data_IF_935288877591
#
_entry.id   IF_935288877591
#
_cell.length_a   1.000
_cell.length_b   1.000
_cell.length_c   1.000
_cell.angle_alpha   90.00
_cell.angle_beta   90.00
_cell.angle_gamma   90.00
#
_symmetry.space_group_name_H-M   'P 1'
#
loop_
_entity.id
_entity.type
_entity.pdbx_description
1 polymer ?
#
# COMPACT_ATOMS: atom_id res chain seq x y z
N UNK A 1 -32.89 -9.24 -31.39
CA UNK A 1 -31.86 -10.03 -32.64
C UNK A 1 -30.25 -9.13 -32.76
N UNK A 2 -30.66 -7.77 -32.59
CA UNK A 2 -29.67 -6.47 -32.40
C UNK A 2 -28.83 -6.64 -31.55
N UNK A 3 -29.12 -7.35 -30.53
CA UNK A 3 -28.11 -7.53 -29.38
C UNK A 3 -27.11 -8.37 -28.96
N UNK A 4 -27.59 -9.51 -30.00
CA UNK A 4 -26.79 -10.87 -30.23
C UNK A 4 -25.73 -10.44 -31.07
N UNK A 5 -26.16 -9.45 -32.37
CA UNK A 5 -25.07 -9.01 -33.12
C UNK A 5 -23.95 -8.62 -32.26
N UNK A 6 -23.88 -7.47 -31.61
CA UNK A 6 -23.08 -6.57 -30.70
C UNK A 6 -21.84 -7.60 -29.55
N UNK A 7 -22.93 -8.96 -29.32
CA UNK A 7 -22.26 -9.70 -28.13
C UNK A 7 -20.97 -10.52 -29.40
N UNK A 8 -21.72 -11.31 -30.19
CA UNK A 8 -20.92 -11.75 -31.24
C UNK A 8 -19.50 -10.84 -31.94
N UNK A 9 -19.62 -9.39 -31.98
CA UNK A 9 -18.51 -8.93 -32.42
C UNK A 9 -17.92 -8.23 -31.54
N UNK A 10 -17.88 -8.18 -29.96
CA UNK A 10 -16.98 -8.12 -29.42
C UNK A 10 -16.10 -9.53 -28.80
N UNK A 11 -16.66 -10.42 -29.00
CA UNK A 11 -15.67 -11.46 -28.88
C UNK A 11 -14.94 -11.84 -29.86
N UNK A 12 -14.94 -11.58 -30.82
CA UNK A 12 -14.01 -11.43 -32.35
C UNK A 12 -13.29 -10.76 -32.32
N UNK A 13 -13.20 -9.68 -31.23
CA UNK A 13 -11.85 -8.59 -31.68
C UNK A 13 -10.81 -8.90 -30.56
N UNK A 14 -9.58 -9.88 -31.16
CA UNK A 14 -8.46 -10.40 -30.90
C UNK A 14 -8.11 -11.30 -28.99
N UNK A 15 -8.34 -12.36 -29.04
CA UNK A 15 -6.88 -13.18 -28.78
C UNK A 15 -5.82 -13.09 -29.39
N UNK A 16 -5.23 -11.49 -29.16
CA UNK A 16 -4.47 -11.74 -28.91
C UNK A 16 -3.74 -11.82 -27.85
N UNK A 17 -2.70 -13.13 -27.32
CA UNK A 17 -2.37 -13.28 -26.33
C UNK A 17 -1.72 -12.22 -25.66
N UNK A 18 -1.53 -11.26 -24.70
CA UNK A 18 -0.89 -9.99 -24.21
C UNK A 18 0.31 -10.17 -24.18
N UNK A 19 1.52 -9.33 -24.75
CA UNK A 19 2.58 -9.32 -25.05
C UNK A 19 3.16 -9.76 -23.42
N UNK A 20 4.54 -10.74 -24.44
CA UNK A 20 5.06 -11.23 -22.87
C UNK A 20 5.98 -9.62 -22.14
N UNK A 21 6.38 -9.95 -21.38
CA UNK A 21 7.03 -9.20 -20.56
C UNK A 21 8.42 -8.91 -20.54
N UNK A 22 8.55 -7.69 -20.90
CA UNK A 22 10.26 -6.90 -21.77
C UNK A 22 10.50 -6.13 -20.25
N UNK A 23 12.25 -6.27 -20.36
CA UNK A 23 12.80 -5.49 -18.87
C UNK A 23 13.91 -4.87 -20.17
N UNK A 24 13.70 -3.45 -19.74
CA UNK A 24 15.00 -2.99 -20.40
C UNK A 24 15.99 -2.26 -19.54
N UNK A 25 17.37 -2.78 -19.36
CA UNK A 25 18.24 -2.16 -18.24
C UNK A 25 19.01 -0.80 -18.95
N UNK A 26 19.29 0.26 -18.46
CA UNK A 26 19.65 1.36 -18.79
C UNK A 26 20.49 1.74 -17.61
N UNK A 27 21.48 2.22 -18.13
CA UNK A 27 22.91 2.80 -16.97
C UNK A 27 22.02 3.65 -15.97
N UNK A 28 20.75 4.58 -16.17
CA UNK A 28 20.29 5.53 -14.66
C UNK A 28 18.69 4.81 -14.41
N UNK A 29 18.40 3.75 -15.42
CA UNK A 29 16.76 3.33 -15.03
C UNK A 29 16.95 1.94 -15.68
N UNK A 30 15.54 1.28 -14.99
CA UNK A 30 15.36 0.20 -15.45
C UNK A 30 13.76 -0.25 -15.43
N UNK A 31 13.28 -0.73 -17.25
CA UNK A 31 11.93 -0.51 -17.20
C UNK A 31 11.27 -2.09 -17.54
N UNK A 32 10.23 -1.96 -16.68
CA UNK A 32 9.49 -3.21 -16.77
C UNK A 32 8.30 -2.96 -18.05
N UNK A 33 7.45 -3.47 -18.84
CA UNK A 33 7.08 -3.63 -19.83
C UNK A 33 5.59 -4.91 -20.42
N UNK A 34 4.79 -4.26 -20.03
CA UNK A 34 3.71 -5.66 -20.45
C UNK A 34 2.91 -5.60 -21.53
N UNK A 35 3.45 -4.22 -22.18
CA UNK A 35 2.39 -3.91 -23.33
C UNK A 35 1.10 -3.39 -22.67
N UNK A 36 0.48 -3.00 -21.73
CA UNK A 36 -0.22 -2.25 -21.05
C UNK A 36 0.08 -1.58 -19.97
N UNK A 37 0.86 -2.17 -19.17
CA UNK A 37 1.75 -0.79 -18.00
C UNK A 37 3.33 -0.72 -18.58
N UNK A 38 3.81 0.52 -18.33
CA UNK A 38 5.44 0.56 -18.52
C UNK A 38 5.68 1.45 -17.26
N UNK A 39 6.32 0.77 -16.24
CA UNK A 39 7.33 0.90 -14.86
C UNK A 39 8.81 1.40 -15.11
N UNK A 40 8.84 2.60 -14.82
CA UNK A 40 10.35 3.17 -14.62
C UNK A 40 11.29 2.92 -13.56
N UNK A 41 11.94 2.36 -13.45
CA UNK A 41 12.91 2.50 -12.25
C UNK A 41 14.53 3.20 -11.99
N UNK A 42 14.60 3.74 -10.76
CA UNK A 42 15.82 4.26 -11.31
C UNK A 42 17.13 3.19 -10.78
N UNK A 43 18.16 3.28 -11.56
CA UNK A 43 18.92 2.28 -11.39
C UNK A 43 20.44 2.83 -10.55
N UNK A 44 20.80 2.51 -9.25
CA UNK A 44 20.23 0.87 -8.49
C UNK A 44 19.56 1.37 -7.18
N UNK A 45 18.82 2.47 -7.93
CA UNK A 45 18.14 3.74 -6.63
C UNK A 45 16.57 2.63 -5.98
N UNK A 46 16.37 1.77 -7.32
CA UNK A 46 14.31 1.28 -7.16
C UNK A 46 13.64 2.06 -6.81
N UNK A 47 13.62 3.86 -7.48
CA UNK A 47 12.63 4.50 -7.13
C UNK A 47 11.67 4.76 -8.37
N UNK A 48 10.69 4.51 -7.95
CA UNK A 48 9.53 4.79 -9.40
C UNK A 48 9.25 5.91 -9.77
N UNK A 49 10.26 6.23 -11.21
CA UNK A 49 10.74 7.37 -11.77
C UNK A 49 9.45 7.71 -12.79
N UNK A 50 8.73 6.71 -12.96
CA UNK A 50 7.46 6.86 -14.18
C UNK A 50 6.67 6.04 -14.21
N UNK A 51 5.17 6.11 -14.29
CA UNK A 51 4.45 4.98 -14.64
C UNK A 51 3.43 5.43 -15.90
N UNK A 52 3.69 4.95 -17.30
CA UNK A 52 3.00 5.39 -18.27
C UNK A 52 2.19 4.04 -19.05
N UNK A 53 0.76 4.60 -18.97
CA UNK A 53 -0.48 3.68 -18.66
C UNK A 53 -1.51 4.83 -19.78
N UNK A 54 -2.07 4.13 -20.39
CA UNK A 54 -3.59 4.38 -21.26
C UNK A 54 -3.25 5.94 -21.77
N UNK A 55 -1.97 5.61 -23.13
CA UNK A 55 -1.38 6.96 -23.72
C UNK A 55 -0.71 8.55 -22.72
N UNK A 56 -1.31 8.56 -21.17
CA UNK A 56 -0.58 9.48 -20.37
C UNK A 56 0.89 8.74 -20.23
N UNK A 57 2.00 9.59 -20.75
CA UNK A 57 3.07 9.69 -21.02
C UNK A 57 3.96 9.09 -19.02
N UNK A 58 3.04 10.02 -18.22
CA UNK A 58 3.90 9.37 -16.73
C UNK A 58 2.48 10.06 -15.92
N UNK A 59 2.02 9.21 -15.19
CA UNK A 59 1.00 8.86 -14.36
C UNK A 59 1.96 10.29 -12.74
N UNK A 60 2.78 9.59 -12.54
CA UNK A 60 3.68 10.70 -11.87
C UNK A 60 3.56 12.23 -11.89
N UNK A 61 3.68 12.68 -10.46
CA UNK A 61 4.59 14.46 -10.54
C UNK A 61 5.76 14.62 -10.95
N UNK A 62 5.57 15.19 -12.48
CA UNK A 62 6.60 15.21 -13.51
C UNK A 62 7.45 16.49 -13.05
N UNK A 63 6.98 17.37 -12.18
CA UNK A 63 7.68 18.87 -12.01
C UNK A 63 7.97 18.41 -10.53
N UNK A 64 8.45 17.29 -9.78
CA UNK A 64 9.04 16.89 -8.70
C UNK A 64 10.27 16.02 -9.05
N UNK A 65 11.27 16.12 -8.29
CA UNK A 65 12.03 15.55 -8.72
C UNK A 65 11.70 13.55 -8.36
N UNK A 66 12.86 13.14 -9.18
CA UNK A 66 12.56 11.68 -9.77
C UNK A 66 12.28 10.48 -8.04
N UNK A 67 13.50 11.51 -7.22
CA UNK A 67 12.65 10.76 -5.86
C UNK A 67 11.78 11.05 -4.53
N UNK A 68 11.24 11.99 -5.16
CA UNK A 68 9.87 12.67 -4.62
C UNK A 68 8.25 12.27 -5.82
N UNK A 69 9.06 10.98 -6.28
CA UNK A 69 7.65 10.63 -7.48
C UNK A 69 7.01 9.53 -6.45
N UNK A 70 7.39 8.42 -7.23
CA UNK A 70 7.12 6.93 -6.32
C UNK A 70 8.43 6.13 -5.39
N UNK A 71 8.22 6.23 -4.53
CA UNK A 71 9.42 5.61 -3.61
C UNK A 71 9.08 5.40 -2.37
N UNK A 72 9.25 4.05 -2.12
CA UNK A 72 9.63 3.87 -0.14
C UNK A 72 10.50 4.73 0.50
N UNK A 73 9.73 5.00 2.19
CA UNK A 73 10.28 5.54 2.58
C UNK A 73 9.78 5.09 4.49
N UNK A 74 11.05 5.43 5.14
CA UNK A 74 11.22 4.90 6.95
C UNK A 74 10.99 6.23 7.43
N UNK A 75 10.31 6.18 8.97
CA UNK A 75 11.05 6.82 9.49
C UNK A 75 11.56 6.23 10.95
N UNK A 76 12.56 6.30 11.10
CA UNK A 76 13.77 5.56 12.23
C UNK A 76 14.22 6.13 13.14
N UNK A 77 14.88 6.08 14.58
CA UNK A 77 15.74 6.71 15.33
C UNK A 77 16.51 5.83 16.03
N UNK A 78 17.86 5.89 16.49
CA UNK A 78 18.01 5.52 17.71
C UNK A 78 17.26 6.16 19.24
N UNK A 79 17.24 4.57 20.48
CA UNK A 79 16.67 4.69 21.41
C UNK A 79 16.47 6.38 22.05
N UNK A 80 15.37 6.71 22.09
CA UNK A 80 15.14 8.14 22.62
C UNK A 80 15.19 9.24 21.84
N UNK A 81 15.77 9.02 20.72
CA UNK A 81 15.79 10.16 19.44
C UNK A 81 14.82 10.62 18.47
N UNK A 82 14.82 12.04 18.35
CA UNK A 82 14.19 12.23 17.56
C UNK A 82 14.25 11.41 15.99
N UNK A 83 12.46 11.21 15.63
CA UNK A 83 12.84 10.27 14.00
C UNK A 83 13.42 10.76 13.23
N UNK A 84 14.02 9.91 11.99
CA UNK A 84 14.98 10.71 11.06
C UNK A 84 13.87 10.32 9.64
N UNK A 85 13.52 11.00 8.48
CA UNK A 85 12.96 10.54 7.31
C UNK A 85 13.96 9.93 6.49
N UNK A 86 13.75 9.00 5.92
CA UNK A 86 14.65 8.29 5.07
C UNK A 86 14.09 7.75 3.94
N UNK A 87 14.08 8.11 2.11
CA UNK A 87 13.75 7.85 1.46
C UNK A 87 14.67 6.63 1.00
N UNK A 88 14.17 5.74 0.90
CA UNK A 88 15.00 4.48 1.14
C UNK A 88 15.30 4.18 -0.69
N UNK A 89 16.70 4.45 -0.75
CA UNK A 89 17.38 4.49 -2.15
C UNK A 89 18.34 3.23 -2.05
N UNK A 90 18.04 2.17 -3.19
CA UNK A 90 18.96 1.43 -3.42
C UNK A 90 20.56 1.70 -4.08
N UNK A 91 21.29 0.53 -3.74
CA UNK A 91 22.94 0.81 -4.00
C UNK A 91 22.97 -0.55 -4.77
N UNK A 92 22.61 -1.83 -4.75
CA UNK A 92 22.54 -2.92 -5.76
C UNK A 92 21.25 -3.07 -6.11
N UNK A 93 21.03 -2.81 -7.89
CA UNK A 93 20.25 -4.05 -8.40
C UNK A 93 20.19 -5.18 -8.95
N UNK A 94 19.40 -6.10 -8.48
CA UNK A 94 19.26 -7.44 -9.47
C UNK A 94 17.88 -7.68 -10.10
N UNK A 95 18.11 -8.77 -11.01
CA UNK A 95 17.10 -8.91 -11.96
C UNK A 95 16.74 -10.93 -11.20
N UNK A 96 15.76 -11.48 -10.89
CA UNK A 96 15.25 -12.06 -10.17
C UNK A 96 14.91 -13.31 -10.68
N UNK A 97 14.08 -12.37 -12.00
CA UNK A 97 12.93 -13.43 -12.58
C UNK A 97 12.83 -12.08 -13.87
N UNK A 98 12.95 -13.12 -14.70
CA UNK A 98 12.93 -13.12 -16.06
C UNK A 98 11.97 -13.55 -17.05
N UNK A 99 11.03 -13.79 -17.29
CA UNK A 99 10.12 -14.63 -18.51
C UNK A 99 9.13 -13.59 -19.17
N UNK A 100 8.44 -14.49 -20.33
CA UNK A 100 7.31 -13.49 -20.71
C UNK A 100 5.99 -13.69 -19.81
N UNK A 101 6.18 -14.31 -18.62
CA UNK A 101 5.05 -14.04 -17.55
C UNK A 101 5.33 -13.33 -16.49
N UNK A 102 6.49 -13.10 -16.47
CA UNK A 102 6.97 -12.08 -15.48
C UNK A 102 8.23 -11.14 -15.50
N UNK A 103 8.44 -10.21 -14.76
CA UNK A 103 10.01 -10.22 -14.45
C UNK A 103 9.60 -9.45 -12.77
N UNK A 104 10.64 -9.87 -12.22
CA UNK A 104 10.72 -9.42 -10.70
C UNK A 104 12.21 -8.62 -10.23
N UNK A 105 12.39 -7.68 -9.69
CA UNK A 105 13.20 -7.07 -9.71
C UNK A 105 13.81 -6.77 -8.46
N UNK A 106 14.85 -6.38 -7.87
CA UNK A 106 15.34 -6.19 -6.49
C UNK A 106 16.48 -5.12 -6.45
N UNK A 107 15.99 -4.51 -5.37
CA UNK A 107 16.99 -2.76 -5.27
C UNK A 107 16.99 -3.36 -3.39
N UNK A 108 18.57 -3.30 -3.29
CA UNK A 108 19.35 -3.72 -2.07
C UNK A 108 19.64 -2.15 -1.36
N UNK A 109 19.51 -2.26 -0.75
CA UNK A 109 20.66 -0.91 0.44
C UNK A 109 21.35 -2.33 1.33
N UNK A 110 22.56 -2.67 1.53
CA UNK A 110 22.87 -3.30 2.77
C UNK A 110 23.34 -2.17 3.58
N UNK A 111 23.41 -2.27 5.17
CA UNK A 111 23.84 -2.19 6.14
C UNK A 111 25.22 -2.30 6.59
N UNK A 112 26.05 -1.80 7.22
CA UNK A 112 27.19 -1.92 8.12
C UNK A 112 27.75 -1.16 8.91
N UNK A 113 28.62 -1.08 10.24
CA UNK A 113 29.05 -0.23 11.28
C UNK A 113 29.34 1.26 10.89
N UNK A 114 29.99 1.06 9.44
CA UNK A 114 30.67 2.39 8.93
C UNK A 114 29.41 3.45 8.22
N UNK A 115 27.99 3.18 8.79
CA UNK A 115 26.41 4.04 7.95
C UNK A 115 25.67 4.05 9.64
N UNK A 116 26.66 3.77 10.68
CA UNK A 116 25.57 3.99 11.90
C UNK A 116 25.23 5.17 12.30
N UNK A 117 24.22 5.71 12.31
CA UNK A 117 23.64 7.50 12.76
C UNK A 117 23.30 8.12 11.40
N UNK A 118 23.58 6.96 9.96
CA UNK A 118 23.61 7.83 8.88
C UNK A 118 22.05 6.92 8.05
N UNK A 119 21.83 6.20 8.43
CA UNK A 119 21.06 5.00 7.74
C UNK A 119 20.41 3.93 8.82
N UNK A 120 19.32 3.69 9.12
CA UNK A 120 18.73 2.52 10.10
C UNK A 120 19.59 1.23 9.93
N UNK A 121 19.73 0.31 10.65
CA UNK A 121 20.37 -0.84 10.95
C UNK A 121 19.58 -1.96 10.05
N UNK A 122 19.14 -1.79 9.00
CA UNK A 122 18.91 -2.93 8.71
C UNK A 122 19.27 -3.25 6.99
N UNK A 123 19.34 -3.99 6.35
CA UNK A 123 19.45 -4.81 5.28
C UNK A 123 17.98 -4.42 4.53
N UNK A 124 18.21 -4.09 3.33
CA UNK A 124 16.61 -3.80 3.07
C UNK A 124 16.38 -3.59 1.50
N UNK A 125 15.56 -5.31 1.23
CA UNK A 125 15.64 -5.68 -0.07
C UNK A 125 14.06 -4.99 -0.88
N UNK A 126 14.02 -3.75 -1.86
CA UNK A 126 12.77 -3.62 -2.44
C UNK A 126 12.15 -4.02 -3.69
N UNK A 127 11.36 -4.99 -3.66
CA UNK A 127 11.05 -6.03 -4.68
C UNK A 127 10.07 -5.21 -5.42
N UNK A 128 9.81 -5.06 -6.82
CA UNK A 128 9.07 -4.65 -7.88
C UNK A 128 8.77 -5.90 -9.07
N UNK A 129 7.44 -6.69 -9.16
CA UNK A 129 6.90 -7.66 -9.97
C UNK A 129 6.11 -7.28 -11.15
N UNK A 130 6.05 -7.33 -12.02
CA UNK A 130 5.43 -6.98 -13.45
C UNK A 130 4.93 -8.38 -14.12
N UNK A 131 3.24 -8.36 -14.28
CA UNK A 131 3.13 -9.71 -14.80
C UNK A 131 2.33 -9.49 -16.01
N UNK A 132 2.49 -10.44 -17.06
CA UNK A 132 2.24 -10.68 -18.36
C UNK A 132 0.71 -9.78 -18.28
N UNK A 133 -0.36 -9.05 -18.49
CA UNK A 133 -1.91 -8.98 -18.88
C UNK A 133 -2.37 -8.44 -17.97
N UNK A 134 -1.42 -8.09 -16.85
CA UNK A 134 -1.51 -7.13 -15.69
C UNK A 134 -1.86 -5.50 -15.73
N UNK A 135 -2.98 -5.06 -15.13
CA UNK A 135 -3.24 -3.49 -15.47
C UNK A 135 -2.40 -3.06 -14.13
N UNK A 136 -1.41 -3.40 -13.83
CA UNK A 136 -0.42 -2.66 -12.64
C UNK A 136 0.90 -3.62 -12.63
N UNK A 137 1.32 -2.80 -11.62
CA UNK A 137 2.39 -3.82 -10.71
C UNK A 137 2.44 -3.98 -9.08
N UNK A 138 3.07 -4.92 -8.70
CA UNK A 138 2.98 -5.15 -7.46
C UNK A 138 4.76 -4.95 -6.75
N UNK A 139 4.68 -4.50 -5.69
CA UNK A 139 5.79 -3.98 -5.18
C UNK A 139 5.64 -4.85 -3.52
N UNK A 140 6.98 -5.51 -2.74
CA UNK A 140 7.38 -5.20 -1.62
C UNK A 140 8.52 -5.01 -0.70
N UNK A 141 8.47 -5.28 0.54
CA UNK A 141 10.18 -5.04 1.00
C UNK A 141 10.32 -6.30 1.73
N UNK A 142 11.28 -6.58 1.52
CA UNK A 142 11.84 -7.26 3.08
C UNK A 142 13.15 -6.95 3.77
N UNK A 143 12.67 -6.44 4.85
CA UNK A 143 14.12 -5.69 6.21
C UNK A 143 14.05 -7.08 6.94
N UNK A 144 15.70 -7.29 6.85
CA UNK A 144 16.33 -7.53 8.34
C UNK A 144 17.70 -7.12 9.06
N UNK A 145 17.10 -6.80 10.11
CA UNK A 145 18.20 -6.70 11.09
C UNK A 145 19.47 -8.06 11.70
N UNK A 146 20.44 -7.91 11.72
CA UNK A 146 21.25 -8.90 12.02
C UNK A 146 21.53 -8.59 13.29
N UNK A 147 22.01 -10.32 13.54
CA UNK A 147 22.51 -10.36 15.32
C UNK A 147 23.54 -9.20 15.54
N UNK A 148 23.11 -8.59 16.91
CA UNK A 148 24.70 -7.64 17.25
C UNK A 148 24.42 -6.47 16.55
N UNK A 149 23.27 -6.17 15.94
CA UNK A 149 23.43 -4.69 15.09
C UNK A 149 23.12 -3.82 16.25
N UNK A 150 23.37 -2.37 16.10
CA UNK A 150 22.55 -1.56 16.75
C UNK A 150 21.39 -1.34 17.29
N UNK A 151 20.31 -0.81 18.38
CA UNK A 151 19.32 -0.66 18.49
C UNK A 151 18.70 0.27 17.43
N UNK A 152 17.36 0.05 17.25
CA UNK A 152 16.06 0.93 16.86
C UNK A 152 15.18 1.50 16.79
N UNK A 153 14.46 2.18 16.53
CA UNK A 153 12.38 2.55 16.58
C UNK A 153 12.52 2.67 15.07
N UNK A 154 11.48 2.23 14.80
CA UNK A 154 10.92 2.27 13.43
C UNK A 154 9.29 2.60 13.30
N UNK A 155 9.48 3.83 13.13
CA UNK A 155 7.78 4.60 13.69
C UNK A 155 7.17 4.81 12.55
N UNK A 156 7.47 4.57 11.40
CA UNK A 156 6.91 4.63 9.57
C UNK A 156 7.50 3.42 9.07
N UNK A 157 7.17 2.96 8.13
CA UNK A 157 7.79 2.88 6.67
C UNK A 157 6.20 2.32 5.91
N UNK A 158 6.19 2.88 4.55
CA UNK A 158 5.45 2.91 3.71
C UNK A 158 5.95 3.16 2.38
N UNK A 159 4.97 2.86 1.24
CA UNK A 159 5.21 3.62 0.01
C UNK A 159 4.34 5.04 -0.04
N UNK A 160 5.04 5.64 -1.52
CA UNK A 160 4.31 6.76 -1.39
C UNK A 160 4.45 6.86 -2.97
N UNK A 161 3.58 7.46 -3.44
CA UNK A 161 3.10 7.76 -5.11
C UNK A 161 2.29 9.36 -4.57
N UNK A 162 3.26 10.34 -5.74
CA UNK A 162 2.95 11.51 -5.97
C UNK A 162 2.36 11.60 -7.16
N UNK A 163 1.24 11.92 -7.63
CA UNK A 163 0.62 12.02 -8.99
C UNK A 163 0.18 12.87 -9.50
N UNK A 164 0.44 13.41 -11.02
CA UNK A 164 0.21 14.60 -11.20
C UNK A 164 -1.05 15.23 -11.05
N UNK A 165 -1.04 16.39 -10.37
CA UNK A 165 -1.69 17.42 -9.59
C UNK A 165 -2.78 18.08 -10.58
N UNK A 166 -2.31 18.30 -12.34
CA UNK A 166 -2.99 18.97 -13.31
C UNK A 166 -3.93 17.73 -13.95
N UNK A 167 -3.94 16.14 -13.59
CA UNK A 167 -4.61 14.71 -13.86
C UNK A 167 -5.39 14.44 -12.97
N UNK A 168 -5.18 14.54 -11.70
CA UNK A 168 -5.64 13.65 -10.66
C UNK A 168 -6.63 14.56 -9.62
N UNK A 169 -7.70 14.87 -9.94
CA UNK A 169 -8.28 15.88 -8.43
C UNK A 169 -9.56 15.16 -8.13
N UNK A 170 -10.04 14.03 -8.23
CA UNK A 170 -10.83 13.13 -7.57
C UNK A 170 -10.28 11.99 -6.61
N UNK A 171 -10.67 12.21 -5.29
CA UNK A 171 -10.05 10.83 -4.80
C UNK A 171 -11.27 10.00 -4.22
N UNK A 172 -10.63 8.43 -4.13
CA UNK A 172 -11.79 7.65 -3.75
C UNK A 172 -10.95 6.77 -2.63
N UNK A 173 -11.98 6.48 -1.31
CA UNK A 173 -11.39 5.66 -0.43
C UNK A 173 -12.49 4.92 0.18
N UNK A 174 -13.53 5.11 -0.27
CA UNK A 174 -14.84 4.26 0.55
C UNK A 174 -16.05 5.11 0.21
N UNK A 175 -17.14 4.43 -0.44
CA UNK A 175 -18.29 4.40 -1.16
C UNK A 175 -18.86 6.16 -0.26
N UNK A 176 -19.02 6.18 0.79
CA UNK A 176 -19.40 7.51 1.31
C UNK A 176 -18.05 8.75 1.45
N UNK A 177 -17.11 8.52 0.97
CA UNK A 177 -15.97 9.20 1.11
C UNK A 177 -14.93 9.28 -0.31
N UNK A 178 -15.62 9.71 -1.32
CA UNK A 178 -15.14 10.30 -2.38
C UNK A 178 -15.43 11.43 -2.80
N UNK A 179 -14.30 12.67 -3.50
CA UNK A 179 -14.75 14.42 -3.40
C UNK A 179 -13.86 14.67 -4.52
N UNK A 180 -13.89 15.21 -5.19
CA UNK A 180 -12.88 16.77 -5.58
C UNK A 180 -12.56 17.06 -4.54
N UNK A 181 -10.73 16.69 -4.63
CA UNK A 181 -9.64 17.65 -3.44
C UNK A 181 -9.23 18.76 -4.23
N UNK A 182 -9.23 19.66 -2.70
CA UNK A 182 -8.07 20.74 -2.93
C UNK A 182 -6.97 20.70 -4.09
N UNK A 183 -6.33 21.59 -4.25
CA UNK A 183 -5.09 21.59 -5.29
C UNK A 183 -3.93 21.60 -3.78
N UNK A 184 -2.59 21.51 -4.53
CA UNK A 184 -1.33 21.44 -3.00
C UNK A 184 -1.59 23.46 -2.79
N UNK A 185 -1.66 23.71 -4.25
CA UNK A 185 -1.43 24.98 -3.30
C UNK A 185 -2.29 25.85 -2.95
N UNK A 186 -3.80 25.51 -2.97
CA UNK A 186 -4.60 25.70 -1.83
C UNK A 186 -4.39 25.97 -0.34
N UNK A 187 -3.78 25.14 -0.03
CA UNK A 187 -2.76 25.11 1.33
C UNK A 187 -1.76 26.24 1.42
N UNK A 188 -1.42 27.14 -0.08
CA UNK A 188 0.08 27.86 0.41
C UNK A 188 -0.63 28.84 0.93
N UNK A 189 -0.20 29.93 1.49
CA UNK A 189 -0.29 31.59 2.11
C UNK A 189 -1.41 32.45 1.24
N UNK A 190 -2.01 32.96 1.64
CA UNK A 190 -3.16 33.65 1.01
C UNK A 190 -4.54 32.70 0.42
N UNK A 191 -3.83 31.51 0.35
CA UNK A 191 -5.30 30.61 -0.33
C UNK A 191 -5.95 29.75 0.93
N UNK A 192 -4.98 29.46 1.80
CA UNK A 192 -6.29 28.97 2.52
C UNK A 192 -5.29 29.74 4.58
N UNK A 193 -6.16 29.61 5.64
CA UNK A 193 -6.32 29.95 7.00
C UNK A 193 -5.81 29.06 7.94
N UNK A 194 -4.75 28.47 7.95
CA UNK A 194 -4.02 27.22 9.15
C UNK A 194 -4.98 27.56 10.22
N UNK A 195 -5.24 26.12 10.92
CA UNK A 195 -6.05 25.98 12.05
C UNK A 195 -5.49 25.39 13.23
N UNK A 196 -5.38 24.98 14.18
CA UNK A 196 -5.21 24.80 15.46
C UNK A 196 -4.32 23.71 15.12
N UNK A 197 -4.42 22.71 14.59
CA UNK A 197 -3.71 21.56 14.09
C UNK A 197 -2.85 21.74 13.01
N UNK A 198 -1.49 21.82 12.79
CA UNK A 198 -0.64 22.39 11.25
C UNK A 198 -1.38 20.87 10.19
N UNK A 199 -1.47 20.26 9.94
CA UNK A 199 -2.51 19.64 9.18
C UNK A 199 -3.47 19.42 8.36
N UNK A 200 -4.24 20.76 9.49
CA UNK A 200 -5.67 21.55 8.92
C UNK A 200 -5.91 22.98 8.66
N UNK A 201 -6.30 23.09 7.46
CA UNK A 201 -6.35 24.18 6.83
C UNK A 201 -8.12 24.53 6.60
N UNK A 202 -8.35 25.88 7.03
CA UNK A 202 -9.73 26.39 6.56
C UNK A 202 -8.96 26.78 4.70
N UNK A 203 -10.12 26.47 3.99
CA UNK A 203 -9.80 26.68 2.22
C UNK A 203 -10.71 28.69 2.45
N UNK A 204 -9.92 29.21 2.41
CA UNK A 204 -10.59 30.70 2.11
C UNK A 204 -10.49 31.40 0.49
N UNK A 205 -9.80 30.91 -0.18
CA UNK A 205 -9.74 31.54 -1.88
C UNK A 205 -9.04 29.75 -2.78
N UNK A 206 -9.59 29.20 -2.81
CA UNK A 206 -9.47 27.84 -3.69
C UNK A 206 -9.29 27.65 -5.02
N UNK A 207 -8.73 27.29 -5.65
CA UNK A 207 -8.84 27.38 -7.34
C UNK A 207 -10.20 26.63 -7.56
N UNK A 208 -10.56 25.92 -6.69
CA UNK A 208 -12.03 25.10 -6.73
C UNK A 208 -13.26 26.24 -6.08
N UNK A 209 -13.89 27.10 -6.44
CA UNK A 209 -14.47 27.85 -5.94
C UNK A 209 -15.72 27.35 -4.92
N UNK A 210 -15.80 26.02 -4.98
CA UNK A 210 -16.88 25.06 -4.38
C UNK A 210 -16.43 24.53 -3.08
N UNK A 211 -14.95 24.86 -2.70
CA UNK A 211 -14.32 24.35 -1.78
C UNK A 211 -14.08 24.98 -0.97
N UNK A 212 -14.48 26.34 -1.22
CA UNK A 212 -14.54 27.89 -0.26
C UNK A 212 -15.13 27.67 1.03
N UNK A 213 -14.49 27.60 2.71
CA UNK A 213 -15.34 27.63 3.54
C UNK A 213 -14.90 26.27 4.32
N UNK A 214 -14.39 25.10 3.18
CA UNK A 214 -14.06 23.74 3.76
C UNK A 214 -12.97 23.55 4.44
N UNK A 215 -12.87 23.15 5.75
CA UNK A 215 -11.54 22.35 6.24
C UNK A 215 -11.21 21.20 5.65
N UNK A 216 -9.71 21.37 5.35
CA UNK A 216 -9.03 20.16 4.25
C UNK A 216 -7.85 20.09 5.75
N UNK A 217 -7.95 18.20 6.09
CA UNK A 217 -7.38 17.74 7.03
C UNK A 217 -6.78 16.63 6.57
N UNK A 218 -5.51 16.36 6.50
CA UNK A 218 -4.68 15.27 6.25
C UNK A 218 -5.18 13.85 6.69
N UNK A 219 -5.57 14.19 8.24
CA UNK A 219 -6.04 13.03 8.90
C UNK A 219 -7.86 12.63 8.75
N UNK A 220 -8.60 13.84 7.62
CA UNK A 220 -9.65 13.40 7.64
C UNK A 220 -9.66 12.56 6.29
N UNK A 221 -8.81 11.73 6.23
CA UNK A 221 -8.48 10.47 5.03
C UNK A 221 -7.67 9.28 5.57
N UNK A 222 -7.95 9.05 7.06
CA UNK A 222 -7.45 7.75 7.28
C UNK A 222 -8.81 6.99 7.52
N UNK A 223 -8.61 5.58 7.80
CA UNK A 223 -9.38 4.29 7.78
C UNK A 223 -8.43 2.98 8.54
N UNK A 224 -9.79 1.98 9.23
CA UNK A 224 -9.42 0.90 9.81
C UNK A 224 -8.81 0.37 8.85
N UNK A 225 -7.56 -0.80 9.69
CA UNK A 225 -6.91 -1.62 8.61
C UNK A 225 -7.89 -2.24 7.50
N UNK A 226 -9.04 -3.13 8.21
CA UNK A 226 -9.75 -3.93 8.21
C UNK A 226 -10.63 -3.03 6.78
N UNK A 227 -10.54 -2.19 6.73
CA UNK A 227 -11.56 -1.38 5.64
C UNK A 227 -10.58 -0.81 4.83
N UNK A 228 -9.28 -0.76 5.10
CA UNK A 228 -8.48 -0.08 3.85
C UNK A 228 -7.58 -1.52 3.14
N UNK A 229 -8.37 -1.66 2.27
CA UNK A 229 -8.26 -2.34 1.10
C UNK A 229 -7.92 -1.50 -0.11
N UNK A 230 -8.60 -0.90 -0.67
CA UNK A 230 -8.64 -0.09 -2.26
C UNK A 230 -8.43 1.77 -1.69
N UNK A 231 -8.02 2.36 -2.44
CA UNK A 231 -8.45 3.62 -2.48
C UNK A 231 -7.16 4.43 -3.29
N UNK A 232 -7.48 5.53 -3.75
CA UNK A 232 -6.93 5.97 -5.00
C UNK A 232 -7.18 7.31 -5.71
N UNK A 233 -7.34 7.48 -7.42
CA UNK A 233 -7.14 9.01 -7.50
C UNK A 233 -8.13 8.57 -8.75
N UNK A 234 -8.94 9.66 -9.33
CA UNK A 234 -9.67 9.62 -10.40
C UNK A 234 -8.57 10.87 -11.36
N UNK A 235 -8.48 10.40 -12.78
CA UNK A 235 -7.94 11.77 -13.25
C UNK A 235 -9.47 11.83 -14.22
N UNK A 236 -10.02 13.07 -14.74
CA UNK A 236 -11.51 12.56 -15.74
C UNK A 236 -11.28 12.88 -16.99
N UNK A 237 -9.41 13.25 -17.28
CA UNK A 237 -8.77 13.43 -18.55
C UNK A 237 -7.42 12.86 -19.17
N UNK A 238 -7.34 12.01 -19.67
CA UNK A 238 -8.17 11.32 -19.70
C UNK A 238 -8.44 10.40 -18.59
N UNK A 239 -9.96 9.47 -19.04
CA UNK A 239 -10.33 8.85 -17.96
C UNK A 239 -9.21 7.32 -17.31
N UNK A 240 -8.81 7.95 -16.21
CA UNK A 240 -7.67 7.21 -15.74
C UNK A 240 -7.88 6.75 -14.20
N UNK A 241 -8.12 5.64 -13.41
CA UNK A 241 -7.99 5.46 -12.17
C UNK A 241 -6.12 4.86 -11.78
N UNK A 242 -5.96 5.69 -10.34
CA UNK A 242 -4.85 4.99 -10.18
C UNK A 242 -4.93 4.52 -8.35
N UNK A 243 -4.89 3.26 -8.22
CA UNK A 243 -5.13 3.07 -6.81
C UNK A 243 -4.57 1.64 -6.40
N UNK A 244 -4.14 2.32 -5.32
CA UNK A 244 -3.57 0.98 -4.71
C UNK A 244 -4.42 0.03 -3.53
N UNK A 245 -3.72 -1.53 -3.80
CA UNK A 245 -4.74 -2.37 -3.46
C UNK A 245 -4.04 -2.89 -2.18
N UNK A 246 -4.61 -3.51 -0.97
CA UNK A 246 -3.96 -4.24 -0.17
C UNK A 246 -4.85 -5.61 0.32
N UNK A 247 -4.09 -6.50 -0.12
CA UNK A 247 -5.09 -7.54 -0.23
C UNK A 247 -4.81 -8.75 1.33
N UNK A 248 -3.57 -8.13 1.89
CA UNK A 248 -3.81 -8.45 3.41
C UNK A 248 -3.23 -7.62 4.31
N UNK A 249 -3.40 -8.02 5.38
CA UNK A 249 -2.78 -6.99 6.71
C UNK A 249 -1.81 -7.63 7.10
N UNK A 250 -1.61 -8.46 6.79
CA UNK A 250 -0.71 -10.33 7.73
C UNK A 250 0.80 -9.11 7.84
N UNK A 251 0.96 -7.97 7.49
CA UNK A 251 2.35 -7.05 7.21
C UNK A 251 1.96 -5.97 7.92
N UNK A 252 0.96 -5.53 8.13
CA UNK A 252 0.50 -4.12 8.58
C UNK A 252 0.48 -4.93 10.69
N UNK A 253 0.85 -3.67 11.03
CA UNK A 253 1.09 -3.20 12.85
C UNK A 253 -0.46 -2.59 13.61
N UNK A 254 -0.92 -3.54 14.64
CA UNK A 254 -2.16 -2.86 15.08
C UNK A 254 -3.42 -3.49 15.13
N UNK A 255 -2.93 -4.19 14.43
CA UNK A 255 -4.45 -5.38 13.95
C UNK A 255 -5.75 -4.49 13.32
N UNK A 256 -6.92 -4.84 12.82
CA UNK A 256 -7.79 -4.61 12.43
C UNK A 256 -8.09 -3.12 12.19
N UNK A 257 -8.54 -2.95 13.76
CA UNK A 257 -9.13 -1.49 13.56
C UNK A 257 -7.85 -0.51 14.06
N UNK A 258 -6.18 -0.51 13.86
CA UNK A 258 -5.64 0.61 13.76
C UNK A 258 -5.99 1.79 12.46
N UNK A 259 -5.99 2.59 12.74
CA UNK A 259 -6.06 3.86 11.72
C UNK A 259 -5.18 3.94 11.04
N UNK A 260 -5.08 3.95 9.43
CA UNK A 260 -4.10 4.40 8.76
C UNK A 260 -3.93 5.27 7.34
N UNK A 261 -3.38 6.45 6.99
CA UNK A 261 -3.42 7.16 6.36
C UNK A 261 -3.49 6.30 5.20
N UNK A 262 -4.72 7.07 3.80
CA UNK A 262 -4.52 6.72 2.71
C UNK A 262 -4.52 7.28 1.64
N UNK A 263 -5.10 8.16 0.87
CA UNK A 263 -4.54 9.22 0.08
C UNK A 263 -5.37 10.27 0.81
N UNK A 264 -4.33 11.47 0.27
CA UNK A 264 -4.41 12.70 0.61
C UNK A 264 -4.24 14.06 -0.51
N UNK A 265 -4.69 14.60 -0.02
CA UNK A 265 -4.15 16.35 -1.16
C UNK A 265 -2.61 16.39 -1.40
N UNK A 266 -2.43 16.33 -2.77
CA UNK A 266 -0.99 16.37 -3.07
C UNK A 266 -0.82 15.29 -4.27
N UNK A 267 -2.24 15.35 -5.41
CA UNK A 267 -2.69 13.80 -5.33
C UNK A 267 -2.20 12.64 -5.00
N UNK A 268 -1.60 12.30 -3.65
CA UNK A 268 -0.62 11.88 -2.50
C UNK A 268 -1.75 9.78 -2.28
N UNK A 269 -0.90 8.87 -3.02
CA UNK A 269 -1.21 7.35 -2.27
C UNK A 269 -0.37 6.61 -1.38
N UNK A 270 -0.89 6.57 -0.15
CA UNK A 270 0.20 5.80 0.65
C UNK A 270 -0.24 4.61 0.99
N UNK A 271 0.93 3.58 0.70
CA UNK A 271 1.05 2.38 1.30
C UNK A 271 1.41 2.26 2.99
N UNK A 272 1.03 2.55 3.49
CA UNK A 272 1.16 2.35 5.18
C UNK A 272 1.47 0.85 5.17
N UNK A 273 2.21 0.76 5.56
CA UNK A 273 2.49 -1.01 6.51
C UNK A 273 2.83 -0.80 8.04
N UNK A 274 3.63 -0.10 8.58
CA UNK A 274 4.28 0.36 9.98
C UNK A 274 3.62 1.97 10.39
N UNK A 275 3.35 2.51 11.36
CA UNK A 275 2.75 3.70 11.66
C UNK A 275 2.47 3.89 13.26
N UNK A 276 3.27 5.32 13.84
CA UNK A 276 2.89 5.46 15.35
C UNK A 276 1.68 6.18 15.06
N UNK A 277 1.16 6.76 14.11
CA UNK A 277 -0.31 7.45 14.17
C UNK A 277 -1.56 6.65 15.05
N UNK A 278 -2.39 7.13 15.64
CA UNK A 278 -3.07 6.71 16.48
C UNK A 278 -3.18 5.88 17.72
N UNK A 279 -1.74 5.54 17.52
CA UNK A 279 -1.41 4.55 19.05
C UNK A 279 -0.07 5.16 19.83
N UNK A 280 0.56 6.36 19.09
CA UNK A 280 1.80 6.60 19.77
C UNK A 280 3.15 5.40 19.71
N UNK A 281 3.86 5.65 20.86
CA UNK A 281 5.44 4.92 20.94
C UNK A 281 4.90 3.41 21.01
N UNK A 282 4.00 2.63 21.69
CA UNK A 282 3.76 1.81 22.58
C UNK A 282 3.26 0.92 20.48
N UNK A 283 2.77 1.06 19.73
CA UNK A 283 3.31 0.46 18.70
C UNK A 283 3.89 0.80 17.55
N UNK A 284 5.39 1.48 18.29
CA UNK A 284 6.68 1.09 17.01
C UNK A 284 7.50 -0.11 17.58
N UNK A 285 7.33 -0.88 16.50
CA UNK A 285 8.75 -1.33 16.19
C UNK A 285 10.11 -1.10 16.95
N UNK A 286 10.83 -1.47 18.04
CA UNK A 286 11.53 -1.12 18.93
C UNK A 286 12.39 -2.54 19.33
N UNK A 287 13.50 -2.74 18.26
CA UNK A 287 14.50 -3.72 18.03
C UNK A 287 15.97 -3.46 18.79
N UNK A 288 15.93 -4.45 20.02
CA UNK A 288 16.51 -3.91 21.01
C UNK A 288 17.68 -5.42 21.32
N UNK A 289 18.42 -4.66 22.20
CA UNK A 289 19.65 -5.99 22.42
C UNK A 289 20.20 -6.52 21.54
N UNK A 290 20.14 -6.33 20.40
CA UNK A 290 21.15 -7.10 19.19
C UNK A 290 20.37 -8.05 18.69
N UNK A 291 19.37 -8.36 18.95
CA UNK A 291 18.22 -8.98 18.28
C UNK A 291 17.94 -9.34 16.62
N UNK A 292 18.07 -10.48 16.40
CA UNK A 292 17.80 -10.43 15.27
C UNK A 292 16.17 -10.43 14.93
N UNK A 293 15.90 -9.96 13.68
CA UNK A 293 14.62 -9.41 13.01
C UNK A 293 14.25 -9.59 11.75
N UNK A 294 13.44 -10.34 10.93
CA UNK A 294 13.39 -10.37 9.42
C UNK A 294 11.69 -9.99 9.03
N UNK A 295 11.55 -9.15 8.46
CA UNK A 295 10.00 -9.00 8.30
C UNK A 295 9.82 -8.84 6.61
N UNK A 296 9.33 -9.42 6.17
CA UNK A 296 8.45 -8.94 4.59
C UNK A 296 7.16 -7.88 5.22
N UNK A 297 7.18 -6.79 3.95
CA UNK A 297 6.37 -6.08 3.91
C UNK A 297 5.35 -5.99 2.42
N UNK A 298 3.89 -6.50 2.23
CA UNK A 298 3.57 -6.87 0.83
C UNK A 298 3.32 -7.84 0.33
N UNK A 299 3.64 -8.86 -0.63
CA UNK A 299 2.83 -7.88 -1.64
C UNK A 299 1.74 -6.62 -1.65
N UNK A 300 1.83 -5.03 -2.08
CA UNK A 300 0.31 -4.45 -2.34
C UNK A 300 0.67 -4.29 -3.34
N UNK A 301 -0.66 -3.84 -4.87
CA UNK A 301 -0.69 -4.13 -6.06
C UNK A 301 -1.33 -2.45 -6.16
N UNK A 302 -0.47 -2.21 -7.33
CA UNK A 302 -0.60 -0.61 -7.71
C UNK A 302 -1.26 -0.80 -9.42
N UNK A 303 -2.94 -0.58 -8.81
CA UNK A 303 -3.67 -1.40 -10.05
C UNK A 303 -3.83 0.40 -10.99
N UNK A 304 -3.97 0.08 -12.07
CA UNK A 304 -4.30 0.79 -13.21
C UNK A 304 -5.80 0.61 -14.04
N UNK A 305 -6.23 1.15 -14.12
CA UNK A 305 -7.98 0.83 -14.82
C UNK A 305 -7.76 2.36 -15.72
N UNK A 306 -8.75 2.45 -17.05
CA UNK A 306 -9.25 3.62 -17.53
C UNK A 306 -10.41 3.31 -18.40
N UNK A 307 -11.55 4.63 -18.74
CA UNK A 307 -12.45 4.11 -19.39
C UNK A 307 -12.85 5.81 -20.65
N UNK A 308 -13.02 5.04 -21.13
CA UNK A 308 -13.48 5.67 -22.61
C UNK A 308 -13.96 7.12 -22.32
N UNK A 309 -13.19 8.34 -22.92
CA UNK A 309 -13.44 9.48 -22.85
C UNK A 309 -14.80 10.12 -23.07
N UNK A 310 -16.10 10.75 -21.65
CA UNK A 310 -17.12 10.74 -22.22
C UNK A 310 -18.16 10.26 -21.27
N UNK A 311 -17.68 9.20 -20.75
CA UNK A 311 -18.21 8.19 -20.12
C UNK A 311 -17.91 8.91 -18.76
N UNK A 312 -18.98 8.91 -17.37
CA UNK A 312 -18.79 8.86 -16.11
C UNK A 312 -17.68 8.00 -15.30
N UNK A 313 -16.20 8.86 -15.60
CA UNK A 313 -15.30 7.92 -14.79
C UNK A 313 -15.36 7.34 -13.37
N UNK A 314 -16.33 7.65 -12.83
CA UNK A 314 -17.14 7.19 -11.26
C UNK A 314 -17.13 5.77 -11.14
N UNK A 315 -17.18 5.23 -12.64
CA UNK A 315 -16.97 3.43 -12.47
C UNK A 315 -15.84 3.22 -12.57
N UNK A 316 -14.54 3.64 -12.23
CA UNK A 316 -13.53 3.51 -12.21
C UNK A 316 -13.49 3.13 -10.92
N UNK A 317 -13.81 3.35 -10.07
CA UNK A 317 -14.14 2.78 -8.32
C UNK A 317 -14.38 1.81 -8.39
N UNK A 318 -15.45 1.27 -8.89
CA UNK A 318 -16.24 0.07 -8.56
C UNK A 318 -15.62 -0.94 -9.30
N UNK A 319 -15.26 -0.72 -10.70
CA UNK A 319 -13.21 -1.78 -11.37
C UNK A 319 -12.66 -1.90 -9.99
N UNK A 320 -11.83 -0.93 -9.87
CA UNK A 320 -11.19 -1.12 -8.33
C UNK A 320 -11.47 -1.78 -7.32
N UNK A 321 -12.53 -1.70 -6.85
CA UNK A 321 -13.35 -3.08 -6.00
C UNK A 321 -13.63 -4.46 -6.57
N UNK A 322 -14.08 -4.45 -7.63
CA UNK A 322 -13.91 -5.59 -8.01
C UNK A 322 -12.47 -6.48 -8.51
N UNK A 323 -11.53 -5.68 -8.48
CA UNK A 323 -10.15 -5.93 -8.62
C UNK A 323 -9.46 -6.22 -7.22
N UNK A 324 -9.69 -5.57 -6.03
CA UNK A 324 -9.76 -5.79 -5.07
C UNK A 324 -9.59 -6.78 -4.50
N UNK A 325 -10.95 -7.21 -4.83
CA UNK A 325 -11.64 -8.26 -4.22
C UNK A 325 -11.00 -9.65 -4.92
N UNK A 326 -10.51 -9.57 -6.09
CA UNK A 326 -9.57 -10.86 -6.75
C UNK A 326 -8.47 -10.68 -6.47
N UNK A 327 -7.55 -9.71 -6.13
CA UNK A 327 -6.69 -9.58 -5.42
C UNK A 327 -6.65 -10.24 -3.53
N UNK A 328 -7.61 -9.84 -2.82
CA UNK A 328 -7.96 -10.51 -1.84
C UNK A 328 -8.31 -12.04 -1.68
N UNK A 329 -8.83 -12.46 -2.85
CA UNK A 329 -8.95 -13.98 -3.13
C UNK A 329 -7.77 -14.83 -3.76
N UNK A 330 -6.48 -14.03 -4.36
CA UNK A 330 -5.60 -14.44 -5.01
C UNK A 330 -4.53 -14.99 -3.54
N UNK A 331 -4.86 -14.20 -2.54
CA UNK A 331 -3.66 -14.04 -1.26
C UNK A 331 -3.72 -15.42 -0.44
N UNK A 332 -2.59 -15.78 -0.34
CA UNK A 332 -1.20 -15.46 -0.37
C UNK A 332 -0.57 -15.57 -2.30
N UNK A 333 0.19 -15.23 -2.79
CA UNK A 333 0.51 -14.87 -4.05
C UNK A 333 1.40 -16.03 -4.41
N UNK A 334 1.31 -16.93 -5.34
CA UNK A 334 2.72 -17.85 -5.35
C UNK A 334 3.42 -17.65 -6.48
N UNK A 335 3.25 -16.17 -7.07
CA UNK A 335 4.70 -15.89 -8.38
C UNK A 335 5.66 -14.86 -7.23
N UNK A 336 5.78 -14.48 -6.24
CA UNK A 336 7.06 -13.61 -5.41
C UNK A 336 8.06 -14.71 -5.69
N UNK A 337 9.16 -14.79 -5.75
CA UNK A 337 10.05 -15.30 -6.15
C UNK A 337 11.29 -15.38 -4.57
N UNK A 338 11.08 -14.62 -3.82
CA UNK A 338 11.73 -14.77 -2.32
C UNK A 338 11.29 -15.73 -1.56
N UNK A 339 12.10 -16.64 -0.99
CA UNK A 339 12.03 -17.34 0.27
C UNK A 339 11.55 -16.93 0.87
N UNK A 340 11.67 -15.61 1.76
CA UNK A 340 11.01 -14.88 2.70
C UNK A 340 9.66 -14.68 2.57
N UNK A 341 9.05 -14.61 1.25
CA UNK A 341 8.01 -14.72 1.13
C UNK A 341 7.11 -16.55 1.59
N UNK A 342 6.51 -16.44 2.08
CA UNK A 342 5.94 -17.92 2.46
C UNK A 342 4.59 -17.90 1.50
N UNK A 343 4.79 -19.11 0.87
CA UNK A 343 4.07 -19.79 -0.24
C UNK A 343 2.67 -20.38 0.10
N UNK A 344 1.29 -20.29 -0.11
CA UNK A 344 0.24 -21.33 0.21
C UNK A 344 0.68 -21.97 1.16
N UNK A 345 1.04 -23.42 0.65
CA UNK A 345 1.39 -24.63 0.96
C UNK A 345 2.55 -24.46 2.18
N UNK A 346 3.56 -23.33 2.66
CA UNK A 346 4.31 -23.46 3.60
C UNK A 346 3.03 -22.29 5.13
N UNK A 347 2.18 -22.16 4.75
CA UNK A 347 1.14 -21.62 6.09
C UNK A 347 -0.15 -22.33 6.26
N UNK A 348 0.36 -22.14 7.85
CA UNK A 348 -1.09 -22.92 8.84
C UNK A 348 -2.31 -22.11 8.62
N UNK A 349 -3.26 -22.77 8.80
CA UNK A 349 -4.80 -22.34 9.79
C UNK A 349 -5.14 -22.97 10.88
N UNK A 350 -5.67 -21.38 12.01
CA UNK A 350 -5.76 -22.08 12.86
C UNK A 350 -7.67 -22.02 13.06
N UNK A 351 -8.15 -22.94 13.77
CA UNK A 351 -10.01 -23.02 13.47
C UNK A 351 -10.43 -23.32 14.42
N UNK A 352 -10.87 -22.78 15.06
CA UNK A 352 -11.59 -23.34 17.09
C UNK A 352 -13.30 -23.03 17.36
N UNK A 353 -13.66 -23.17 18.26
CA UNK A 353 -14.67 -22.11 18.72
C UNK A 353 -14.29 -21.21 19.76
N UNK A 354 -14.48 -19.90 19.78
CA UNK A 354 -14.15 -18.99 20.91
C UNK A 354 -15.49 -19.16 22.13
N UNK A 355 -15.22 -19.54 23.24
CA UNK A 355 -16.27 -19.60 24.00
C UNK A 355 -15.92 -18.30 25.06
N UNK A 356 -16.86 -17.18 25.54
CA UNK A 356 -16.17 -16.24 26.97
C UNK A 356 -17.69 -16.71 27.85
N UNK A 357 -17.34 -16.31 29.10
CA UNK A 357 -17.69 -16.39 30.29
C UNK A 357 -17.74 -15.08 30.72
N UNK A 358 -19.10 -14.05 30.47
CA UNK A 358 -19.15 -12.82 30.71
C UNK A 358 -20.33 -12.63 31.85
N UNK A 359 -20.14 -13.25 33.20
CA UNK A 359 -20.93 -13.45 34.14
C UNK A 359 -21.63 -11.92 34.40
N UNK A 360 -21.77 -10.88 33.61
CA UNK A 360 -22.72 -9.98 33.88
C UNK A 360 -24.03 -10.09 32.79
N UNK A 361 -23.56 -10.94 31.56
CA UNK A 361 -24.57 -11.09 30.73
C UNK A 361 -25.22 -12.56 30.96
N UNK A 362 -24.32 -13.83 31.42
CA UNK A 362 -24.64 -15.01 30.91
C UNK A 362 -23.94 -15.88 32.33
N UNK A 363 -24.52 -16.29 32.99
CA UNK A 363 -24.01 -17.57 33.86
C UNK A 363 -23.28 -18.86 32.93
N UNK A 364 -23.23 -19.40 31.88
CA UNK A 364 -22.82 -20.10 31.07
C UNK A 364 -22.21 -19.59 30.04
N UNK A 365 -21.34 -20.90 29.34
CA UNK A 365 -20.24 -19.88 28.39
C UNK A 365 -21.22 -19.41 26.84
N UNK A 366 -21.12 -17.75 26.55
CA UNK A 366 -21.70 -17.85 25.36
C UNK A 366 -20.70 -17.94 24.10
N UNK A 367 -21.08 -17.73 22.89
CA UNK A 367 -20.04 -17.78 21.74
C UNK A 367 -19.69 -16.40 21.53
N UNK A 368 -18.29 -16.00 21.40
CA UNK A 368 -17.59 -14.94 21.18
C UNK A 368 -18.05 -14.16 19.51
N UNK A 369 -19.67 -13.92 19.23
CA UNK A 369 -19.75 -13.64 18.07
C UNK A 369 -19.18 -12.27 17.75
N UNK A 370 -18.65 -12.24 16.64
CA UNK A 370 -18.14 -10.85 15.84
C UNK A 370 -16.21 -10.45 16.88
N UNK A 371 -16.20 -11.39 17.76
CA UNK A 371 -14.79 -11.25 18.44
C UNK A 371 -13.43 -11.61 17.33
N UNK A 372 -12.32 -10.68 17.63
CA UNK A 372 -11.63 -11.24 16.76
C UNK A 372 -10.53 -11.71 17.59
N UNK A 373 -9.86 -13.03 16.60
CA UNK A 373 -8.69 -13.39 16.80
C UNK A 373 -7.38 -13.23 16.46
N UNK A 374 -6.18 -12.83 17.55
CA UNK A 374 -4.81 -12.61 16.55
C UNK A 374 -4.25 -13.87 17.45
N UNK A 375 -2.74 -13.50 16.50
CA UNK A 375 -1.33 -14.62 17.07
C UNK A 375 -0.22 -13.61 17.19
N UNK A 376 0.18 -14.01 18.04
CA UNK A 376 1.09 -13.51 19.08
C UNK A 376 2.42 -14.24 19.31
N UNK A 377 3.57 -13.86 19.37
CA UNK A 377 4.19 -14.99 20.09
C UNK A 377 4.05 -15.06 21.64
N UNK A 378 4.69 -16.03 21.99
CA UNK A 378 4.45 -16.31 23.61
C UNK A 378 5.29 -15.18 24.19
N UNK A 379 4.96 -14.92 25.24
CA UNK A 379 5.09 -13.80 26.61
C UNK A 379 4.24 -13.73 27.56
N UNK A 380 4.60 -12.37 28.54
CA UNK A 380 4.26 -11.97 29.40
C UNK A 380 2.70 -11.51 29.04
N UNK A 381 1.64 -11.94 30.42
CA UNK A 381 0.42 -11.38 30.23
C UNK A 381 0.22 -10.40 29.83
N UNK A 382 -0.22 -9.74 28.79
CA UNK A 382 -0.84 -8.55 28.05
C UNK A 382 0.51 -8.40 26.70
N UNK A 383 1.85 -8.74 26.78
CA UNK A 383 2.44 -8.29 25.96
C UNK A 383 1.91 -8.59 24.49
N UNK A 384 1.19 -9.10 23.88
CA UNK A 384 0.41 -9.26 22.86
C UNK A 384 -0.24 -7.92 22.54
N UNK A 385 -0.77 -6.87 23.45
CA UNK A 385 -1.06 -6.02 23.31
C UNK A 385 -0.13 -4.75 22.15
N UNK A 386 1.02 -5.06 22.71
CA UNK A 386 2.12 -3.94 21.95
C UNK A 386 2.81 -4.66 21.17
N UNK A 387 2.83 -6.45 20.84
CA UNK A 387 3.58 -6.73 19.59
C UNK A 387 2.90 -6.10 18.11
N UNK A 388 4.36 -5.70 17.96
CA UNK A 388 4.52 -4.60 16.36
C UNK A 388 5.16 -5.84 15.35
N UNK A 389 5.94 -6.19 15.83
CA UNK A 389 7.41 -7.06 15.28
C UNK A 389 6.74 -7.96 14.72
N UNK A 390 5.67 -9.02 15.27
CA UNK A 390 5.51 -10.18 14.92
C UNK A 390 4.05 -10.49 14.70
N UNK A 391 3.27 -9.46 15.09
CA UNK A 391 1.78 -9.99 15.37
C UNK A 391 0.96 -9.93 13.93
N UNK A 392 0.24 -10.72 13.80
CA UNK A 392 -0.95 -11.30 12.84
C UNK A 392 -2.33 -11.23 13.05
N UNK A 393 -3.36 -10.58 12.51
CA UNK A 393 -4.49 -10.57 13.19
C UNK A 393 -5.79 -11.04 11.72
N UNK A 394 -6.57 -11.92 12.22
CA UNK A 394 -7.64 -11.79 10.82
C UNK A 394 -8.66 -11.92 11.18
N UNK A 395 -9.86 -11.44 11.06
CA UNK A 395 -11.14 -11.35 10.87
C UNK A 395 -11.83 -13.09 10.84
N UNK A 396 -12.29 -13.68 11.91
CA UNK A 396 -13.48 -14.88 11.34
C UNK A 396 -14.67 -14.23 10.89
N UNK A 397 -14.92 -14.41 9.39
CA UNK A 397 -16.40 -13.92 9.42
C UNK A 397 -17.17 -15.45 10.56
N UNK A 398 -18.33 -14.49 10.13
CA UNK A 398 -19.33 -15.57 11.26
C UNK A 398 -19.92 -17.14 10.29
N UNK A 399 -20.15 -17.84 10.64
CA UNK A 399 -20.29 -19.25 10.27
C UNK A 399 -21.08 -19.25 8.91
N UNK A 400 -21.10 -20.06 7.87
CA UNK A 400 -21.85 -20.30 6.81
C UNK A 400 -22.40 -21.74 7.72
N UNK A 401 -23.90 -21.52 8.10
CA UNK A 401 -24.69 -22.45 8.62
C UNK A 401 -24.73 -23.68 8.05
N UNK A 402 -24.10 -24.77 8.61
CA UNK A 402 -24.19 -25.89 8.27
C UNK A 402 -25.50 -26.50 9.59
N UNK A 403 -26.62 -26.42 9.38
CA UNK A 403 -27.61 -27.00 10.30
C UNK A 403 -27.39 -28.24 10.07
N UNK A 404 -27.35 -29.42 11.18
CA UNK A 404 -28.27 -30.91 11.38
C UNK A 404 -26.57 -31.29 10.84
N UNK A 405 -26.56 -32.75 11.96
CA UNK A 405 -27.63 -33.40 12.87
C UNK A 405 -27.09 -32.89 14.30
#
# INVERSE_FOLDING_TARGET
>A
RFLAHRKKKKEERFTMSAPGVQLHIQQHHVVMDNGIVQVTLSNPGGIVTGIRYNGVDNLLEVLNKETNRGYWDLVWSAPGVKGYFDVINGTCFEVIVQNEEQVELSFKRMWDHSLEGKFVPLNIDKRFILLRGSSGFYSYGIYEHLHGWPDFDMSETRITFKLRKDKFQYMAMADDRRRIMPFPEDRLPGRCQPLAYQEAVLLVNPKNPQLKGEVDDKYQYSCKNIDNRVHGWISFNPPVGFWQITPSDEFRSGGPFKQNLTSHVGPTTLAMFLSGHYAGQDLVPKIRGGEPWKKVFGPVYIYLNSGPTGDDPLFLWEDAKIKMMNEVQSWPYLFPASEDFLKPHQRGNVSGRLLVLDRYISTDLISANGAYVGLAPPGDAGSWQRECKFALSRHFPSPFAMRTS
#
